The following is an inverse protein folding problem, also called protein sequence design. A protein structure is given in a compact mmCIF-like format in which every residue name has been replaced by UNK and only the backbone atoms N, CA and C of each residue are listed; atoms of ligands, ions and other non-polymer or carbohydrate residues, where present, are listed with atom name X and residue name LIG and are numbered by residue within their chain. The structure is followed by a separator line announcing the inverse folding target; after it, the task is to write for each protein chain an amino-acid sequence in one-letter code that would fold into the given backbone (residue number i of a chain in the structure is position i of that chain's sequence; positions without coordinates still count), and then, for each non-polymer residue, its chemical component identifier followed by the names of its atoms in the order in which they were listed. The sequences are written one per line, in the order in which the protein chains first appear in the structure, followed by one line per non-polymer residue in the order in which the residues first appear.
data_IF_017407618194
#
_entry.id   IF_017407618194
#
_cell.length_a   1.000
_cell.length_b   1.000
_cell.length_c   1.000
_cell.angle_alpha   90.00
_cell.angle_beta   90.00
_cell.angle_gamma   90.00
#
_symmetry.space_group_name_H-M   'P 1'
#
loop_
_entity.id
_entity.type
_entity.pdbx_description
1 polymer ?
#
# COMPACT_ATOMS: atom_id res chain seq x y z
N UNK A 1 -11.89 -6.94 -20.51
CA UNK A 1 -12.68 -7.01 -19.01
C UNK A 1 -12.57 -5.98 -18.08
N UNK A 2 -13.44 -5.25 -17.76
CA UNK A 2 -13.45 -4.33 -16.78
C UNK A 2 -12.80 -4.81 -14.99
N UNK A 3 -11.63 -4.15 -14.70
CA UNK A 3 -11.24 -4.40 -13.11
C UNK A 3 -12.28 -3.42 -12.76
N UNK A 4 -12.83 -4.92 -11.66
CA UNK A 4 -14.16 -4.49 -10.48
C UNK A 4 -13.37 -3.35 -8.94
N UNK A 5 -14.10 -2.84 -8.74
CA UNK A 5 -13.46 -2.63 -7.64
C UNK A 5 -13.43 -3.33 -7.01
N UNK A 6 -13.74 -4.62 -6.73
CA UNK A 6 -13.45 -5.76 -5.51
C UNK A 6 -12.38 -6.31 -6.23
N UNK A 7 -11.90 -6.48 -7.65
CA UNK A 7 -11.35 -7.52 -7.59
C UNK A 7 -9.46 -6.19 -7.56
N UNK A 8 -9.54 -4.37 -7.75
CA UNK A 8 -8.63 -3.62 -7.11
C UNK A 8 -8.25 -4.01 -5.75
N UNK A 9 -9.23 -4.04 -5.09
CA UNK A 9 -9.41 -4.03 -3.51
C UNK A 9 -8.33 -5.44 -3.28
N UNK A 10 -8.89 -6.79 -3.59
CA UNK A 10 -8.02 -8.01 -3.65
C UNK A 10 -6.73 -7.65 -4.19
N UNK A 11 -6.62 -6.91 -5.16
CA UNK A 11 -4.94 -6.74 -5.26
C UNK A 11 -4.46 -6.03 -4.58
N UNK A 12 -5.05 -4.59 -4.21
CA UNK A 12 -4.09 -4.19 -2.95
C UNK A 12 -3.99 -4.87 -1.78
N UNK A 13 -4.60 -5.50 -0.93
CA UNK A 13 -4.78 -6.12 -0.16
C UNK A 13 -4.04 -7.21 -0.39
N UNK A 14 -3.47 -7.96 -1.51
CA UNK A 14 -2.38 -8.90 -1.67
C UNK A 14 -1.27 -8.22 -1.95
N UNK A 15 -1.14 -7.14 -2.57
CA UNK A 15 -0.22 -6.27 -2.47
C UNK A 15 0.71 -5.67 -1.10
N UNK A 16 -0.08 -5.42 -0.59
CA UNK A 16 -0.20 -4.69 1.31
C UNK A 16 0.81 -6.74 2.57
N UNK A 17 -0.15 -7.02 2.19
CA UNK A 17 0.78 -8.72 2.22
C UNK A 17 1.84 -9.01 1.52
N UNK A 18 2.23 -8.99 0.65
CA UNK A 18 3.10 -9.09 0.02
C UNK A 18 4.45 -7.60 0.53
N UNK A 19 4.26 -6.89 0.35
CA UNK A 19 5.54 -6.28 1.62
C UNK A 19 5.82 -6.22 2.82
N UNK A 20 4.51 -6.86 3.26
CA UNK A 20 5.05 -6.82 4.80
C UNK A 20 5.68 -8.34 4.76
N UNK A 21 5.44 -9.28 4.34
CA UNK A 21 6.23 -10.85 3.68
C UNK A 21 7.68 -10.41 3.73
N UNK A 22 7.84 -9.69 2.57
CA UNK A 22 8.73 -9.51 2.23
C UNK A 22 9.63 -8.56 3.40
N UNK A 23 9.44 -7.34 4.12
CA UNK A 23 9.79 -6.92 5.40
C UNK A 23 10.04 -7.83 6.26
N UNK A 24 9.53 -8.40 6.69
CA UNK A 24 9.77 -9.51 7.57
C UNK A 24 11.07 -10.19 7.24
N UNK A 25 10.86 -10.85 5.94
CA UNK A 25 12.15 -11.72 5.54
C UNK A 25 13.37 -10.25 5.82
N UNK A 26 12.96 -9.25 4.90
CA UNK A 26 14.63 -8.42 5.08
C UNK A 26 14.77 -8.13 6.28
N UNK A 27 14.04 -8.14 7.28
CA UNK A 27 14.65 -8.08 8.94
C UNK A 27 15.01 -9.28 9.17
N UNK A 28 14.86 -9.89 9.45
CA UNK A 28 15.29 -11.22 9.75
C UNK A 28 16.57 -11.56 9.41
N UNK A 29 17.57 -10.95 8.77
CA UNK A 29 18.87 -11.26 8.28
C UNK A 29 19.70 -10.39 9.16
N UNK A 30 18.81 -9.36 10.10
CA UNK A 30 19.44 -8.01 10.42
C UNK A 30 19.32 -8.10 12.08
N UNK A 31 20.96 -7.70 12.64
CA UNK A 31 20.86 -8.16 14.02
C UNK A 31 20.17 -6.77 14.95
N UNK A 32 18.53 -6.65 14.97
CA UNK A 32 18.00 -5.67 15.61
C UNK A 32 17.41 -5.92 16.69
N UNK A 33 17.48 -4.70 17.31
CA UNK A 33 16.86 -4.67 18.89
C UNK A 33 14.93 -5.09 18.32
N UNK A 34 14.41 -5.85 19.54
CA UNK A 34 13.38 -5.96 19.45
C UNK A 34 12.29 -4.73 19.00
N UNK A 35 12.34 -3.25 19.71
CA UNK A 35 12.22 -1.91 19.22
C UNK A 35 11.87 -1.68 17.86
N UNK A 36 13.08 -1.85 17.24
CA UNK A 36 13.95 -1.75 15.93
C UNK A 36 12.69 -2.77 15.01
N UNK A 37 12.92 -4.00 15.41
CA UNK A 37 12.20 -4.58 14.33
C UNK A 37 10.89 -4.83 14.17
N UNK A 38 9.91 -3.91 15.60
CA UNK A 38 8.86 -3.72 15.62
C UNK A 38 8.42 -2.40 14.51
N UNK A 39 9.40 -0.90 15.02
CA UNK A 39 9.57 0.16 14.54
C UNK A 39 9.41 -0.11 13.27
N UNK A 40 10.60 -1.20 12.55
CA UNK A 40 10.78 -1.35 11.35
C UNK A 40 9.16 -2.34 10.45
N UNK A 41 8.91 -2.92 11.13
CA UNK A 41 7.68 -3.54 10.52
C UNK A 41 6.63 -2.55 10.84
N UNK A 42 6.43 -1.63 11.22
CA UNK A 42 5.40 -0.74 11.77
C UNK A 42 5.21 0.28 10.36
N UNK A 43 6.92 1.05 10.32
CA UNK A 43 7.04 1.62 9.13
C UNK A 43 6.70 0.86 7.63
N UNK A 44 7.09 0.01 7.35
CA UNK A 44 6.91 -1.05 6.65
C UNK A 44 5.69 -0.98 6.26
N UNK A 45 4.77 -1.41 6.76
CA UNK A 45 3.04 -1.40 6.68
C UNK A 45 2.27 -0.10 6.75
N UNK A 46 3.11 1.26 6.97
CA UNK A 46 2.29 2.26 7.02
C UNK A 46 2.52 2.97 5.49
N UNK A 47 3.89 2.59 5.33
CA UNK A 47 4.40 3.09 3.98
C UNK A 47 3.17 2.60 2.65
N UNK A 48 2.80 1.61 2.42
CA UNK A 48 1.63 1.14 1.55
C UNK A 48 0.43 1.70 1.60
N UNK A 49 -0.10 1.69 3.47
CA UNK A 49 -1.21 2.79 3.28
C UNK A 49 -1.40 4.16 3.16
N UNK A 50 -0.19 4.79 3.21
CA UNK A 50 0.34 6.20 2.53
C UNK A 50 -0.03 6.24 1.15
N UNK A 51 0.44 5.33 0.44
CA UNK A 51 0.20 5.54 -0.52
C UNK A 51 -1.02 6.04 -1.22
N UNK A 52 -2.42 5.29 -1.06
CA UNK A 52 -3.86 5.24 -1.20
C UNK A 52 -4.02 6.92 -1.20
N UNK A 53 -3.61 7.43 -0.08
CA UNK A 53 -3.72 9.04 0.45
C UNK A 53 -3.22 9.97 -0.71
N UNK A 54 -1.86 10.07 -0.99
CA UNK A 54 -1.44 10.19 -2.09
C UNK A 54 -1.57 10.67 -3.12
N UNK A 55 -1.99 9.29 -3.39
CA UNK A 55 -3.29 8.68 -5.28
C UNK A 55 -4.49 9.62 -5.00
N UNK A 56 -5.12 9.64 -3.48
CA UNK A 56 -6.33 10.28 -3.93
C UNK A 56 -6.37 11.62 -3.83
N UNK A 57 -5.11 12.12 -2.91
CA UNK A 57 -4.83 13.72 -3.12
C UNK A 57 -4.56 14.10 -4.49
N UNK A 58 -3.65 13.78 -5.21
CA UNK A 58 -3.09 13.88 -6.89
C UNK A 58 -4.33 13.26 -7.21
N UNK A 59 -5.55 13.24 -7.71
CA UNK A 59 -6.90 13.32 -8.11
C UNK A 59 -6.75 13.19 -9.68
N UNK A 60 -6.42 11.46 -9.71
CA UNK A 60 -5.55 11.36 -11.50
C UNK A 60 -7.51 11.32 -11.98
N UNK A 61 -7.43 12.13 -12.97
CA UNK A 61 -8.61 11.98 -14.06
C UNK A 61 -9.61 13.18 -13.66
N UNK A 62 -9.87 13.03 -14.88
CA UNK A 62 -11.52 14.23 -14.85
C UNK A 62 -12.39 14.03 -14.03
N UNK A 63 -13.15 14.79 -12.98
CA UNK A 63 -14.29 14.23 -12.63
C UNK A 63 -15.27 14.09 -13.51
N UNK A 64 -16.10 12.61 -13.64
CA UNK A 64 -17.12 12.73 -14.38
C UNK A 64 -18.06 13.69 -15.14
N UNK A 65 -18.30 14.70 -14.17
CA UNK A 65 -19.63 15.96 -13.99
C UNK A 65 -18.68 17.16 -15.40
N UNK A 66 -17.68 16.95 -15.86
CA UNK A 66 -16.73 17.75 -16.96
C UNK A 66 -16.84 16.86 -18.62
N UNK A 67 -17.63 15.54 -18.26
CA UNK A 67 -17.35 15.22 -19.67
C UNK A 67 -18.53 14.99 -20.56
N UNK A 68 -19.83 15.63 -19.54
CA UNK A 68 -21.17 15.89 -20.50
C UNK A 68 -21.26 17.35 -21.09
N UNK A 69 -20.06 18.62 -20.43
CA UNK A 69 -20.23 19.50 -21.31
C UNK A 69 -19.20 19.99 -22.79
#
# INVERSE_FOLDING_TARGET
MALSAQTLNLLLAGCIISFNILAAFFLRGRKLSFWEYTGWGIFAMLLPIIGPFIVIWIQPGLHRAKQLR
#
